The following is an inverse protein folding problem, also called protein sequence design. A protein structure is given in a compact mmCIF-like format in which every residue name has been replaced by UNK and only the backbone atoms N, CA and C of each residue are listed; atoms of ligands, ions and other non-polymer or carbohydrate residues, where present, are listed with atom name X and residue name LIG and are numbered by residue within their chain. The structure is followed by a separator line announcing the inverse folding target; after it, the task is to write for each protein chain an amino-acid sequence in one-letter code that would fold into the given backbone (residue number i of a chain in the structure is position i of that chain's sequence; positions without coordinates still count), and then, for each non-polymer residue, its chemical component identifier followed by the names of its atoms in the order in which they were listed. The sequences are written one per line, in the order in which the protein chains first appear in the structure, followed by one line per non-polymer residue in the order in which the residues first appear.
data_IF_527423375173
#
_entry.id   IF_527423375173
#
_cell.length_a   1.000
_cell.length_b   1.000
_cell.length_c   1.000
_cell.angle_alpha   90.00
_cell.angle_beta   90.00
_cell.angle_gamma   90.00
#
_symmetry.space_group_name_H-M   'P 1'
#
loop_
_entity.id
_entity.type
_entity.pdbx_description
1 polymer ?
#
# COMPACT_ATOMS: atom_id res chain seq x y z
N UNK A 1 19.16 -7.09 -3.28
CA UNK A 1 20.17 -8.28 -2.17
C UNK A 1 19.45 -7.95 -0.75
N UNK A 2 19.71 -6.72 -0.39
CA UNK A 2 19.39 -6.70 1.16
C UNK A 2 17.89 -7.29 1.83
N UNK A 3 17.16 -7.07 0.98
CA UNK A 3 15.65 -7.87 0.97
C UNK A 3 15.69 -9.41 1.39
N UNK A 4 16.25 -9.44 0.60
CA UNK A 4 16.45 -11.23 0.45
C UNK A 4 17.55 -11.70 1.29
N UNK A 5 17.83 -11.15 2.03
CA UNK A 5 18.89 -11.51 2.99
C UNK A 5 18.44 -12.33 4.02
N UNK A 6 19.14 -13.05 4.81
CA UNK A 6 18.91 -14.03 6.02
C UNK A 6 18.91 -12.84 7.81
N UNK A 7 19.73 -11.60 7.31
CA UNK A 7 19.59 -10.45 8.06
C UNK A 7 18.57 -9.65 8.09
N UNK A 8 17.77 -8.82 6.89
CA UNK A 8 16.77 -9.02 6.57
C UNK A 8 15.36 -9.64 7.32
N UNK A 9 15.55 -11.03 7.02
CA UNK A 9 14.34 -11.64 7.99
C UNK A 9 14.46 -11.92 9.74
N UNK A 10 15.86 -11.91 9.95
CA UNK A 10 16.36 -11.76 11.11
C UNK A 10 16.06 -10.54 11.82
N UNK A 11 16.17 -9.18 11.18
CA UNK A 11 15.94 -8.04 11.98
C UNK A 11 14.26 -8.04 12.23
N UNK A 12 13.75 -8.44 10.94
CA UNK A 12 12.09 -8.89 10.91
C UNK A 12 11.48 -9.46 11.86
N UNK A 13 12.46 -10.41 12.48
CA UNK A 13 11.38 -11.66 13.59
C UNK A 13 11.88 -11.06 14.89
N UNK A 14 13.21 -10.69 14.89
CA UNK A 14 13.31 -9.15 16.74
C UNK A 14 12.24 -7.71 16.53
N UNK A 15 12.14 -7.31 15.48
CA UNK A 15 11.12 -6.72 15.33
C UNK A 15 9.64 -6.99 15.79
N UNK A 16 9.28 -7.92 15.14
CA UNK A 16 8.08 -8.92 15.56
C UNK A 16 7.91 -8.81 17.66
N UNK A 17 9.27 -9.00 18.06
CA UNK A 17 8.85 -8.84 19.55
C UNK A 17 9.12 -7.65 20.60
N UNK A 18 9.32 -6.44 19.25
CA UNK A 18 9.39 -5.38 20.21
C UNK A 18 8.00 -4.48 19.92
N UNK A 19 7.58 -4.43 18.51
CA UNK A 19 6.72 -3.95 17.90
C UNK A 19 5.42 -4.36 17.46
N UNK A 20 4.36 -3.41 18.13
CA UNK A 20 3.08 -4.13 17.30
C UNK A 20 2.64 -3.82 15.90
N UNK A 21 3.31 -2.75 15.31
CA UNK A 21 3.10 -2.58 13.86
C UNK A 21 4.63 -2.56 13.33
N UNK A 22 4.86 -3.15 11.78
CA UNK A 22 6.21 -2.71 11.05
C UNK A 22 5.72 -2.69 9.75
N UNK A 23 5.80 -1.53 9.52
CA UNK A 23 5.28 -0.99 8.09
C UNK A 23 6.83 -0.84 7.64
N UNK A 24 7.04 -1.41 6.13
CA UNK A 24 8.29 -1.57 5.33
C UNK A 24 7.80 -0.51 4.23
N UNK A 25 8.12 0.77 3.57
CA UNK A 25 8.09 1.10 2.19
C UNK A 25 9.17 0.53 1.40
N UNK A 26 8.67 0.69 0.27
CA UNK A 26 9.24 -0.28 -0.67
C UNK A 26 9.21 0.83 -1.86
N UNK A 27 10.12 0.84 -2.56
CA UNK A 27 10.37 1.58 -3.94
C UNK A 27 9.09 1.45 -5.02
N UNK A 28 9.24 2.18 -5.59
CA UNK A 28 7.83 1.98 -7.18
C UNK A 28 8.02 0.98 -8.02
N UNK A 29 7.17 -0.18 -7.97
CA UNK A 29 6.89 -1.35 -8.29
C UNK A 29 7.60 -1.19 -9.74
N UNK A 30 8.93 -1.17 -10.26
CA UNK A 30 9.33 -1.19 -10.99
C UNK A 30 9.89 -2.72 -11.61
N UNK A 31 10.37 -3.49 -10.58
CA UNK A 31 10.64 -4.73 -9.73
C UNK A 31 9.81 -5.64 -8.83
N UNK A 32 8.65 -6.17 -9.53
CA UNK A 32 8.13 -7.34 -9.15
C UNK A 32 8.74 -7.84 -8.41
N UNK A 33 9.70 -8.38 -8.86
CA UNK A 33 10.35 -9.37 -7.64
C UNK A 33 10.93 -8.53 -6.40
N UNK A 34 11.05 -7.57 -6.40
CA UNK A 34 11.12 -7.27 -4.90
C UNK A 34 10.46 -6.88 -3.85
N UNK A 35 9.38 -6.93 -4.39
CA UNK A 35 7.63 -6.70 -3.65
C UNK A 35 7.70 -7.77 -3.41
N UNK A 36 7.62 -9.16 -4.54
CA UNK A 36 7.60 -10.43 -3.93
C UNK A 36 8.08 -11.32 -2.82
N UNK A 37 10.02 -10.50 -2.72
CA UNK A 37 10.75 -11.29 -1.84
C UNK A 37 9.89 -10.35 -0.13
N UNK A 38 10.06 -9.17 -0.13
CA UNK A 38 9.11 -8.56 0.87
C UNK A 38 7.75 -8.80 1.52
N UNK A 39 6.87 -8.99 0.18
CA UNK A 39 5.57 -9.33 0.65
C UNK A 39 5.40 -10.97 1.07
N UNK A 40 6.80 -11.76 0.88
CA UNK A 40 6.74 -13.17 1.63
C UNK A 40 7.11 -13.37 2.79
N UNK A 41 7.22 -12.02 3.50
CA UNK A 41 7.84 -11.95 4.95
C UNK A 41 6.50 -11.12 5.79
N UNK A 42 5.86 -10.58 4.89
CA UNK A 42 4.76 -9.49 5.59
C UNK A 42 3.94 -10.42 5.68
N UNK A 43 2.95 -9.61 7.05
CA UNK A 43 1.26 -10.67 6.88
C UNK A 43 0.21 -10.28 5.82
N UNK A 44 0.53 -8.83 5.65
CA UNK A 44 0.02 -8.48 4.13
C UNK A 44 1.04 -7.07 3.62
N UNK A 45 0.11 -6.83 2.42
CA UNK A 45 0.88 -5.97 1.43
C UNK A 45 -0.53 -4.42 1.45
N UNK A 46 -0.31 -3.19 1.17
CA UNK A 46 -1.21 -1.97 1.08
C UNK A 46 -0.71 -1.58 -0.73
N UNK A 47 -1.16 -1.49 -1.53
CA UNK A 47 -0.68 -1.27 -2.60
C UNK A 47 -1.21 0.56 -2.75
N UNK A 48 -0.43 1.18 -2.74
CA UNK A 48 -0.78 2.90 -3.03
C UNK A 48 -0.11 2.83 -4.45
N UNK A 49 -1.26 3.46 -4.81
CA UNK A 49 -1.05 4.07 -6.37
C UNK A 49 -1.46 5.41 -6.45
N UNK A 50 -0.41 6.23 -7.33
CA UNK A 50 -0.57 7.89 -7.44
C UNK A 50 -1.89 7.85 -8.41
N UNK A 51 -2.73 8.72 -8.35
CA UNK A 51 -3.81 9.09 -9.14
C UNK A 51 -3.36 9.79 -10.61
N UNK A 52 -3.94 9.40 -11.63
CA UNK A 52 -3.59 9.65 -12.88
C UNK A 52 -2.32 9.54 -13.59
N UNK A 53 -1.26 8.77 -12.87
CA UNK A 53 0.20 7.91 -12.76
C UNK A 53 0.49 7.24 -13.70
N UNK A 54 -0.66 5.93 -13.69
CA UNK A 54 -0.65 4.42 -14.15
C UNK A 54 -1.87 4.32 -14.62
N UNK A 55 -1.96 3.46 -15.73
CA UNK A 55 -3.08 2.90 -16.38
C UNK A 55 -3.88 1.80 -15.47
N UNK A 56 -4.92 1.45 -15.34
CA UNK A 56 -6.02 0.26 -14.77
C UNK A 56 -5.24 -0.86 -15.22
N UNK A 57 -5.17 -0.85 -16.20
CA UNK A 57 -4.34 -2.22 -16.44
C UNK A 57 -3.38 -3.10 -16.30
N UNK A 58 -2.65 -1.84 -15.77
CA UNK A 58 -1.23 -1.93 -15.30
C UNK A 58 -1.64 -2.17 -13.56
N UNK A 59 -2.07 -1.28 -13.12
CA UNK A 59 -2.31 -1.99 -11.93
C UNK A 59 -3.10 -2.86 -11.55
N UNK A 60 -3.88 -3.28 -12.36
CA UNK A 60 -4.50 -4.48 -12.46
C UNK A 60 -3.26 -6.15 -12.49
N UNK A 61 -2.73 -5.46 -12.86
CA UNK A 61 -1.29 -6.56 -13.90
C UNK A 61 -0.67 -6.59 -12.30
N UNK A 62 -0.42 -5.72 -11.64
CA UNK A 62 0.55 -5.30 -10.68
C UNK A 62 -0.23 -6.23 -9.81
N UNK A 63 -1.64 -5.85 -9.55
CA UNK A 63 -2.43 -6.57 -8.09
C UNK A 63 -2.41 -8.27 -8.40
N UNK A 64 -2.48 -8.88 -9.46
CA UNK A 64 -2.46 -10.37 -10.09
C UNK A 64 -1.13 -10.81 -9.74
N UNK A 65 -0.35 -9.95 -10.42
CA UNK A 65 1.62 -10.64 -9.84
C UNK A 65 1.05 -10.64 -8.12
N UNK A 66 1.81 -9.73 -7.24
CA UNK A 66 1.16 -9.83 -5.73
C UNK A 66 0.50 -10.81 -5.10
N UNK A 67 -0.85 -11.27 -6.04
CA UNK A 67 -1.11 -11.98 -5.43
C UNK A 67 -0.86 -13.31 -5.46
N UNK A 68 -0.45 -14.04 -7.18
CA UNK A 68 0.42 -14.97 -6.79
C UNK A 68 1.73 -15.63 -6.33
N UNK A 69 2.18 -14.30 -5.53
CA UNK A 69 3.44 -14.29 -4.20
C UNK A 69 2.52 -15.36 -3.19
N UNK A 70 1.05 -15.25 -3.06
CA UNK A 70 0.13 -15.65 -1.82
C UNK A 70 0.23 -14.29 -0.92
N UNK A 71 0.90 -13.39 -1.29
CA UNK A 71 0.97 -12.02 -0.14
C UNK A 71 -0.57 -11.90 -0.14
N UNK A 72 -1.19 -11.90 1.24
CA UNK A 72 -2.93 -11.08 1.77
C UNK A 72 -2.26 -9.95 0.95
N UNK A 73 -3.26 -9.23 0.05
CA UNK A 73 -3.96 -7.83 -0.30
C UNK A 73 -4.81 -6.79 0.54
N UNK A 74 -4.49 -6.32 1.56
CA UNK A 74 -5.40 -5.86 2.38
C UNK A 74 -6.24 -4.41 1.58
N UNK A 75 -5.94 -4.36 0.68
CA UNK A 75 -6.80 -3.00 -0.22
C UNK A 75 -5.56 -2.09 -1.40
N UNK A 76 -6.24 -1.06 -1.39
CA UNK A 76 -5.50 -0.18 -2.25
C UNK A 76 -6.26 1.18 -1.97
N UNK A 77 -5.02 2.18 -1.73
CA UNK A 77 -4.73 3.54 -1.52
C UNK A 77 -4.54 4.24 -2.58
N UNK A 78 -5.35 5.06 -2.71
CA UNK A 78 -5.23 6.21 -4.53
C UNK A 78 -5.01 7.40 -3.46
N UNK A 79 -3.39 7.74 -3.70
CA UNK A 79 -2.76 8.65 -3.47
C UNK A 79 -2.97 10.08 -4.85
N UNK A 80 -2.79 10.80 -4.52
CA UNK A 80 -2.45 12.88 -4.73
C UNK A 80 -4.11 12.28 -5.73
N UNK A 81 -4.92 12.42 -5.58
CA UNK A 81 -6.06 12.59 -5.74
C UNK A 81 -6.49 14.18 -5.70
N UNK A 82 -6.69 14.59 -6.96
CA UNK A 82 -7.45 16.10 -7.26
C UNK A 82 -9.10 15.95 -6.31
N UNK A 83 -9.56 16.62 -5.49
CA UNK A 83 -10.79 17.06 -4.79
C UNK A 83 -11.51 17.56 -5.64
N UNK A 84 -10.59 18.92 -6.06
CA UNK A 84 -11.76 19.56 -7.23
C UNK A 84 -11.89 18.91 -9.08
N UNK A 85 -11.14 18.01 -8.89
CA UNK A 85 -11.71 17.22 -9.97
C UNK A 85 -12.70 16.35 -10.25
N UNK A 86 -13.04 15.72 -9.00
CA UNK A 86 -14.11 14.80 -8.87
C UNK A 86 -15.20 15.27 -8.01
N UNK A 87 -16.33 15.74 -8.53
CA UNK A 87 -17.64 16.40 -7.84
C UNK A 87 -18.17 15.20 -6.80
N UNK A 88 -17.94 13.87 -7.66
CA UNK A 88 -18.24 12.74 -6.21
C UNK A 88 -17.89 12.56 -5.42
N UNK A 89 -16.63 12.88 -5.19
CA UNK A 89 -15.84 12.95 -3.78
C UNK A 89 -16.26 13.55 -2.89
N UNK A 90 -16.33 14.77 -3.40
CA UNK A 90 -16.42 16.25 -2.64
C UNK A 90 -17.63 16.30 -2.25
N UNK A 91 -18.78 15.40 -2.66
CA UNK A 91 -20.36 15.11 -2.41
C UNK A 91 -20.18 14.42 -1.16
N UNK A 92 -19.23 13.23 -1.37
CA UNK A 92 -19.51 12.00 -0.28
C UNK A 92 -18.75 12.73 0.89
N UNK A 93 -17.71 13.06 0.90
CA UNK A 93 -16.38 13.40 1.97
C UNK A 93 -17.13 14.24 2.89
N UNK A 94 -17.80 15.65 1.94
CA UNK A 94 -18.06 16.94 2.66
C UNK A 94 -19.11 16.59 3.58
N UNK A 95 -19.78 15.68 3.22
CA UNK A 95 -21.63 14.80 4.20
C UNK A 95 -20.41 14.33 5.60
N UNK A 96 -19.48 13.20 5.06
CA UNK A 96 -18.87 12.73 6.53
C UNK A 96 -17.80 13.41 7.41
N UNK A 97 -17.36 14.66 6.60
CA UNK A 97 -16.60 15.06 7.40
C UNK A 97 -16.75 16.89 7.74
N UNK A 98 -17.79 17.42 6.93
CA UNK A 98 -18.62 18.58 7.42
C UNK A 98 -19.02 18.48 9.04
N UNK A 99 -19.15 17.38 9.77
CA UNK A 99 -19.98 17.16 10.50
C UNK A 99 -18.72 17.08 11.88
N UNK A 100 -17.01 16.80 11.49
CA UNK A 100 -15.96 16.75 12.98
C UNK A 100 -15.88 18.13 13.16
N UNK A 101 -15.75 19.42 12.64
CA UNK A 101 -15.19 20.93 12.34
C UNK A 101 -16.50 21.78 13.10
N UNK A 102 -17.57 21.70 13.66
CA UNK A 102 -18.22 22.48 14.40
C UNK A 102 -18.75 22.85 15.77
N UNK A 103 -17.59 21.96 16.30
CA UNK A 103 -17.76 22.46 18.10
C UNK A 103 -16.33 22.51 18.14
N UNK A 104 -16.01 24.14 17.92
CA UNK A 104 -15.35 25.50 18.80
C UNK A 104 -15.68 26.55 19.04
#
# INVERSE_FOLDING_TARGET
ELLGSKKFAALLKEARNIYDYIIIDTPPLGSVIDSAIVSAVCDAAILVISANTISYKFARSVKDQLAKTGCNILGVVLNKVSMKQNKYYGKYYGKYYGHYGSDK
#
